data_IF_568014809508
#
_entry.id   IF_568014809508
#
_cell.length_a   1.000
_cell.length_b   1.000
_cell.length_c   1.000
_cell.angle_alpha   90.00
_cell.angle_beta   90.00
_cell.angle_gamma   90.00
#
_symmetry.space_group_name_H-M   'P 1'
#
loop_
_entity.id
_entity.type
_entity.pdbx_description
1 polymer ?
#
# COMPACT_ATOMS: atom_id res chain seq x y z
N UNK A 1 -63.23 12.40 -71.17
CA UNK A 1 -61.91 11.54 -70.63
C UNK A 1 -60.91 12.78 -70.22
N UNK A 2 -60.01 12.60 -68.86
CA UNK A 2 -59.69 13.82 -68.37
C UNK A 2 -60.33 13.95 -67.41
N UNK A 3 -60.21 14.84 -66.01
CA UNK A 3 -59.20 14.07 -65.00
C UNK A 3 -58.30 15.00 -64.37
N UNK A 4 -58.86 15.38 -63.21
CA UNK A 4 -58.55 15.97 -61.75
C UNK A 4 -58.39 15.16 -60.61
N UNK A 5 -57.33 15.12 -60.21
CA UNK A 5 -56.79 13.92 -58.71
C UNK A 5 -56.39 15.43 -58.07
N UNK A 6 -57.07 15.80 -56.91
CA UNK A 6 -56.44 17.08 -55.85
C UNK A 6 -55.96 16.27 -54.36
N UNK A 7 -54.94 15.63 -54.81
CA UNK A 7 -54.27 15.15 -53.22
C UNK A 7 -52.69 15.69 -53.11
N UNK A 8 -52.40 16.89 -52.55
CA UNK A 8 -51.16 16.87 -52.26
C UNK A 8 -50.96 18.10 -51.66
N UNK A 9 -51.53 18.90 -50.74
CA UNK A 9 -51.07 19.70 -49.59
C UNK A 9 -51.50 19.47 -48.44
N UNK A 10 -52.47 18.19 -48.14
CA UNK A 10 -53.05 18.11 -46.65
C UNK A 10 -51.82 17.34 -46.04
N UNK A 11 -51.03 15.83 -46.84
CA UNK A 11 -49.84 14.94 -46.44
C UNK A 11 -48.71 15.61 -46.20
N UNK A 12 -48.60 16.64 -47.02
CA UNK A 12 -47.57 17.67 -46.49
C UNK A 12 -47.73 18.69 -45.01
N UNK A 13 -49.19 18.66 -44.71
CA UNK A 13 -49.18 19.72 -43.35
C UNK A 13 -49.28 18.46 -41.97
N UNK A 14 -49.38 17.39 -42.23
CA UNK A 14 -49.69 15.73 -41.62
C UNK A 14 -48.15 15.28 -41.39
N UNK A 15 -47.40 15.48 -42.54
CA UNK A 15 -45.74 15.24 -41.61
C UNK A 15 -45.08 15.70 -41.15
N UNK A 16 -45.27 17.04 -41.33
CA UNK A 16 -44.57 18.40 -40.49
C UNK A 16 -44.78 18.27 -39.25
N UNK A 17 -46.48 17.91 -38.97
CA UNK A 17 -46.52 17.76 -37.14
C UNK A 17 -46.02 16.38 -36.57
N UNK A 18 -46.01 15.43 -37.66
CA UNK A 18 -45.65 13.90 -37.36
C UNK A 18 -44.23 14.70 -36.74
N UNK A 19 -43.35 15.57 -37.28
CA UNK A 19 -41.37 15.33 -36.89
C UNK A 19 -41.62 16.10 -35.60
N UNK A 20 -42.96 17.59 -35.59
CA UNK A 20 -43.04 17.77 -33.96
C UNK A 20 -43.44 17.09 -33.07
N UNK A 21 -43.95 16.26 -32.95
CA UNK A 21 -44.37 15.09 -31.94
C UNK A 21 -43.15 14.25 -31.75
N UNK A 22 -42.78 14.00 -32.55
CA UNK A 22 -40.88 13.15 -32.80
C UNK A 22 -40.34 13.97 -31.81
N UNK A 23 -39.97 15.34 -32.01
CA UNK A 23 -39.12 15.91 -31.65
C UNK A 23 -39.57 16.19 -30.23
N UNK A 24 -40.58 16.74 -29.39
CA UNK A 24 -41.12 16.96 -28.37
C UNK A 24 -40.93 15.48 -27.45
N UNK A 25 -41.02 14.13 -28.31
CA UNK A 25 -40.47 12.92 -27.31
C UNK A 25 -39.39 12.76 -27.02
N UNK A 26 -38.73 12.94 -27.69
CA UNK A 26 -37.22 13.04 -27.78
C UNK A 26 -37.00 13.69 -26.54
N UNK A 27 -37.04 15.05 -26.62
CA UNK A 27 -36.77 15.75 -25.53
C UNK A 27 -37.12 15.83 -24.37
N UNK A 28 -38.22 15.59 -24.09
CA UNK A 28 -39.06 15.19 -22.81
C UNK A 28 -38.70 13.67 -22.47
N UNK A 29 -37.59 12.71 -22.89
CA UNK A 29 -36.94 11.68 -22.29
C UNK A 29 -35.81 11.48 -21.91
N UNK A 30 -35.28 13.13 -22.29
CA UNK A 30 -33.45 13.14 -21.79
C UNK A 30 -34.00 13.39 -19.89
N UNK A 31 -34.15 12.43 -19.01
CA UNK A 31 -33.31 11.84 -17.84
C UNK A 31 -32.00 12.33 -17.54
N UNK A 32 -31.97 13.75 -16.67
CA UNK A 32 -30.44 13.94 -15.75
C UNK A 32 -30.42 12.69 -15.59
N UNK A 33 -28.83 11.89 -15.83
CA UNK A 33 -28.30 10.85 -15.28
C UNK A 33 -27.47 11.68 -13.85
N UNK A 34 -27.94 11.27 -12.90
CA UNK A 34 -27.50 11.63 -11.61
C UNK A 34 -25.90 10.88 -11.53
N UNK A 35 -24.84 11.58 -11.73
CA UNK A 35 -23.64 10.91 -11.35
C UNK A 35 -23.12 11.22 -10.26
N UNK A 36 -22.96 9.81 -9.27
CA UNK A 36 -22.46 10.09 -8.30
C UNK A 36 -21.28 9.95 -8.03
N UNK A 37 -20.22 10.66 -7.05
CA UNK A 37 -18.75 10.58 -7.39
C UNK A 37 -18.51 10.67 -5.76
N UNK A 38 -18.09 9.29 -5.64
CA UNK A 38 -17.03 9.09 -4.38
C UNK A 38 -16.03 9.52 -4.31
N UNK A 39 -15.36 10.24 -3.57
CA UNK A 39 -14.27 10.90 -3.18
C UNK A 39 -13.67 10.27 -2.06
N UNK A 40 -12.58 9.78 -1.90
CA UNK A 40 -12.09 9.54 -0.69
C UNK A 40 -10.49 10.36 -0.39
N UNK A 41 -10.76 11.47 0.58
CA UNK A 41 -9.67 12.53 0.83
C UNK A 41 -9.18 12.73 2.18
N UNK A 42 -9.73 12.39 3.08
CA UNK A 42 -9.81 12.41 4.12
C UNK A 42 -9.03 10.77 5.20
N UNK A 43 -8.22 11.32 6.11
CA UNK A 43 -7.92 10.34 7.24
C UNK A 43 -9.19 9.75 7.82
N UNK A 44 -10.28 10.47 8.26
CA UNK A 44 -11.21 9.44 7.85
C UNK A 44 -12.42 8.47 7.18
N UNK A 45 -12.57 8.99 5.76
CA UNK A 45 -12.52 7.77 4.72
C UNK A 45 -11.98 6.76 4.56
N UNK A 46 -10.62 6.94 4.73
CA UNK A 46 -9.80 5.81 5.30
C UNK A 46 -9.79 4.76 6.08
N UNK A 47 -10.17 5.02 7.36
CA UNK A 47 -9.97 4.82 8.23
C UNK A 47 -11.28 3.81 8.32
N UNK A 48 -12.14 3.66 7.46
CA UNK A 48 -13.46 2.79 7.02
C UNK A 48 -12.78 1.98 6.91
N UNK A 49 -11.68 2.02 5.77
CA UNK A 49 -11.24 0.30 5.21
C UNK A 49 -9.91 -0.71 6.15
N UNK A 50 -10.41 -1.78 6.24
CA UNK A 50 -9.26 -2.83 6.50
C UNK A 50 -8.14 -2.97 5.75
N UNK A 51 -7.01 -2.69 6.29
CA UNK A 51 -5.47 -3.28 5.77
C UNK A 51 -4.54 -4.09 6.67
N UNK A 52 -4.05 -4.71 6.06
CA UNK A 52 -3.13 -5.15 7.21
C UNK A 52 -1.73 -4.53 7.28
N UNK A 53 -1.88 -4.45 8.61
CA UNK A 53 -0.92 -3.40 9.35
C UNK A 53 0.50 -2.98 8.38
N UNK A 54 1.00 -2.15 8.53
CA UNK A 54 2.46 -1.73 8.14
C UNK A 54 2.58 -1.70 6.85
N UNK A 55 1.34 -1.43 5.85
CA UNK A 55 1.73 -1.97 4.18
C UNK A 55 1.52 -0.10 3.61
N UNK A 56 0.72 0.66 4.48
CA UNK A 56 0.63 2.17 4.17
C UNK A 56 0.99 2.95 5.37
N UNK A 57 1.47 4.24 5.08
CA UNK A 57 1.86 5.44 5.90
C UNK A 57 0.94 6.42 5.48
N UNK A 58 0.11 6.73 6.85
CA UNK A 58 -0.81 8.17 6.40
C UNK A 58 -0.32 9.11 6.14
N UNK A 59 -0.35 10.11 5.59
CA UNK A 59 0.27 11.56 6.16
C UNK A 59 -0.79 12.47 7.02
N UNK A 60 -0.67 13.37 7.89
CA UNK A 60 -1.40 14.32 8.24
C UNK A 60 -2.42 15.08 7.25
N UNK A 61 -1.89 15.04 6.52
CA UNK A 61 -2.67 15.85 4.95
C UNK A 61 -3.42 15.18 4.29
N UNK A 62 -3.76 13.69 4.89
CA UNK A 62 -4.95 12.77 4.44
C UNK A 62 -4.23 11.79 3.03
N UNK A 63 -2.50 11.62 2.52
CA UNK A 63 -2.28 11.40 1.93
C UNK A 63 -1.57 9.70 2.15
N UNK A 64 -2.27 8.93 1.30
CA UNK A 64 -1.41 7.29 1.63
C UNK A 64 -0.27 6.98 0.47
N UNK A 65 0.54 6.98 1.59
CA UNK A 65 1.66 6.69 0.61
C UNK A 65 2.26 4.61 1.34
N UNK A 66 2.82 4.07 0.43
CA UNK A 66 2.90 2.95 0.51
C UNK A 66 4.46 2.99 1.63
N UNK A 67 4.35 2.10 2.36
CA UNK A 67 5.34 1.49 3.55
C UNK A 67 6.45 0.97 2.58
N UNK A 68 7.79 1.91 1.88
CA UNK A 68 8.41 1.04 1.50
C UNK A 68 9.50 0.78 1.89
N UNK A 69 9.98 -0.96 1.85
CA UNK A 69 11.28 -1.21 2.61
C UNK A 69 12.04 -1.29 1.91
N UNK A 70 13.71 -0.33 2.73
CA UNK A 70 14.85 0.09 1.94
C UNK A 70 15.32 -1.26 1.17
N UNK A 71 15.70 -1.33 0.05
CA UNK A 71 16.36 -2.31 -0.66
C UNK A 71 17.70 -2.11 -0.41
N UNK A 72 18.43 -2.90 -0.72
CA UNK A 72 19.90 -2.70 -0.90
C UNK A 72 20.76 -2.62 0.54
N UNK A 73 20.46 -2.53 1.55
CA UNK A 73 20.73 -2.05 3.40
C UNK A 73 21.38 -2.98 3.80
N UNK A 74 22.68 -2.38 4.71
CA UNK A 74 23.13 -3.60 5.54
C UNK A 74 22.33 -3.85 6.74
N UNK A 75 21.27 -4.37 7.23
CA UNK A 75 20.43 -4.14 7.94
C UNK A 75 20.74 -4.78 9.01
N UNK A 76 21.68 -4.80 9.59
CA UNK A 76 22.40 -5.31 10.64
C UNK A 76 22.84 -4.23 11.14
N UNK A 77 23.32 -3.36 10.24
CA UNK A 77 23.88 -1.60 10.88
C UNK A 77 23.37 -1.29 11.84
N UNK A 78 22.24 -0.98 11.63
CA UNK A 78 21.15 -0.10 12.42
C UNK A 78 19.91 -1.09 13.33
N UNK A 79 20.62 -2.43 13.32
CA UNK A 79 19.08 -3.30 13.53
C UNK A 79 19.01 -2.66 15.07
N UNK A 80 19.79 -2.09 16.21
CA UNK A 80 19.12 -1.66 17.01
C UNK A 80 18.13 -0.42 17.46
N UNK A 81 18.17 -0.09 16.31
CA UNK A 81 17.36 1.81 16.20
C UNK A 81 15.73 0.89 16.17
N UNK A 82 15.80 -0.66 16.30
CA UNK A 82 14.12 -0.48 15.57
C UNK A 82 13.36 -1.72 16.83
N UNK A 83 12.47 -0.96 17.17
CA UNK A 83 11.88 -2.54 18.49
C UNK A 83 10.81 -3.16 17.72
N UNK A 84 10.87 -3.93 18.82
CA UNK A 84 9.80 -5.08 18.02
C UNK A 84 9.11 -5.77 19.55
N UNK A 85 7.77 -6.20 19.54
CA UNK A 85 6.98 -6.45 20.17
C UNK A 85 7.46 -7.79 20.85
N UNK A 86 7.73 -8.87 21.92
CA UNK A 86 8.02 -9.93 22.31
C UNK A 86 6.24 -10.57 22.52
N UNK A 87 6.32 -11.60 22.02
CA UNK A 87 5.08 -11.78 22.50
C UNK A 87 4.34 -12.73 23.71
N UNK A 88 5.21 -12.81 24.49
CA UNK A 88 5.04 -13.26 25.32
C UNK A 88 4.46 -12.10 26.27
N UNK A 89 5.55 -10.93 26.69
CA UNK A 89 5.28 -9.97 27.28
C UNK A 89 4.86 -8.45 26.87
N UNK A 90 4.36 -8.47 25.53
CA UNK A 90 4.20 -7.80 24.76
C UNK A 90 5.27 -6.04 25.05
N UNK A 91 6.31 -6.57 25.62
CA UNK A 91 7.47 -5.20 25.72
C UNK A 91 8.01 -4.75 24.15
N UNK A 92 8.17 -3.73 24.22
CA UNK A 92 9.34 -3.14 22.79
C UNK A 92 10.79 -3.38 23.04
N UNK A 93 11.49 -4.52 22.49
CA UNK A 93 12.90 -4.39 22.94
C UNK A 93 12.97 -4.21 21.69
N UNK A 94 14.68 -3.82 21.61
CA UNK A 94 15.42 -3.70 20.59
C UNK A 94 15.79 -4.53 19.46
N UNK A 95 16.10 -4.52 18.33
CA UNK A 95 16.85 -5.75 18.15
C UNK A 95 18.48 -5.30 18.08
N UNK A 96 19.13 -6.06 17.87
CA UNK A 96 21.28 -6.18 17.63
C UNK A 96 21.72 -7.56 17.98
N UNK A 97 22.86 -8.02 18.37
CA UNK A 97 22.66 -9.16 18.55
C UNK A 97 23.04 -9.90 19.47
N UNK A 98 23.09 -11.45 19.62
CA UNK A 98 22.97 -12.22 21.41
C UNK A 98 23.58 -13.19 20.80
N UNK A 99 25.04 -13.14 21.82
CA UNK A 99 26.34 -14.27 20.99
C UNK A 99 25.92 -14.95 23.00
N UNK A 100 26.71 -16.43 22.31
CA UNK A 100 26.42 -17.12 23.88
C UNK A 100 27.76 -17.73 24.40
N UNK A 101 29.08 -16.61 23.68
CA UNK A 101 30.26 -16.78 23.96
C UNK A 101 30.93 -15.62 23.74
N UNK A 102 32.16 -15.51 24.45
CA UNK A 102 32.68 -14.24 24.20
C UNK A 102 31.46 -13.00 24.14
N UNK A 103 31.10 -12.82 25.43
CA UNK A 103 29.96 -11.38 25.29
C UNK A 103 30.65 -10.20 25.04
N UNK A 104 31.37 -9.60 25.55
CA UNK A 104 32.31 -8.27 25.11
C UNK A 104 32.55 -8.20 23.71
N UNK A 105 32.59 -9.03 23.11
CA UNK A 105 32.98 -9.33 21.64
C UNK A 105 31.78 -9.06 21.04
N UNK A 106 30.52 -9.04 20.91
CA UNK A 106 29.41 -9.23 20.80
C UNK A 106 29.16 -8.35 19.76
N UNK A 107 29.23 -7.07 19.52
CA UNK A 107 29.04 -5.64 19.42
C UNK A 107 30.02 -5.48 18.00
N UNK A 108 31.28 -6.06 18.10
CA UNK A 108 32.04 -6.34 16.79
C UNK A 108 31.63 -7.35 15.42
N UNK A 109 30.11 -7.85 15.25
CA UNK A 109 29.19 -8.15 14.74
C UNK A 109 28.39 -6.97 14.00
N UNK A 110 28.27 -6.01 14.26
CA UNK A 110 27.24 -5.18 13.78
C UNK A 110 28.43 -3.77 13.53
N UNK A 111 29.17 -3.13 14.19
CA UNK A 111 30.26 -1.78 14.21
C UNK A 111 30.70 -1.72 13.25
N UNK A 112 30.25 -2.56 11.67
CA UNK A 112 30.27 -2.17 10.46
C UNK A 112 32.21 -1.72 9.95
N UNK A 113 32.86 -2.40 11.59
CA UNK A 113 34.30 -2.67 11.26
C UNK A 113 34.98 -3.74 10.82
N UNK A 114 35.26 -3.89 9.64
CA UNK A 114 36.10 -5.32 9.07
C UNK A 114 37.26 -5.74 9.45
N UNK A 115 37.76 -4.70 10.44
CA UNK A 115 39.13 -5.28 11.00
C UNK A 115 38.47 -5.90 12.48
N UNK A 116 37.36 -5.61 13.21
CA UNK A 116 36.72 -6.44 14.50
C UNK A 116 36.07 -7.66 13.98
N UNK A 117 35.85 -8.35 14.75
CA UNK A 117 35.42 -9.81 14.52
C UNK A 117 34.47 -10.53 15.96
N UNK A 118 34.03 -11.16 16.06
CA UNK A 118 33.68 -11.77 16.98
C UNK A 118 34.29 -13.13 16.88
N UNK A 119 34.83 -13.37 18.21
CA UNK A 119 35.15 -14.94 17.93
C UNK A 119 34.48 -15.96 19.46
N UNK A 120 34.25 -17.15 19.60
CA UNK A 120 33.86 -18.06 20.77
C UNK A 120 34.97 -18.03 21.78
N UNK A 121 35.43 -18.64 23.01
CA UNK A 121 36.07 -18.93 23.74
C UNK A 121 36.43 -20.05 23.39
N UNK A 122 37.75 -20.77 23.47
CA UNK A 122 37.88 -21.76 23.63
C UNK A 122 37.53 -22.68 24.24
N UNK A 123 37.53 -22.25 25.55
CA UNK A 123 36.59 -22.93 27.15
C UNK A 123 35.28 -23.17 27.57
N UNK A 124 34.74 -22.47 26.17
CA UNK A 124 33.23 -22.82 26.06
C UNK A 124 32.83 -23.78 25.17
N UNK A 125 32.01 -24.76 25.65
CA UNK A 125 31.15 -25.67 25.04
C UNK A 125 30.97 -25.51 23.43
N UNK A 126 30.83 -26.30 22.52
CA UNK A 126 30.52 -26.34 20.99
C UNK A 126 29.16 -25.34 20.99
N UNK A 127 28.17 -25.84 21.68
CA UNK A 127 26.41 -25.78 21.91
C UNK A 127 26.50 -24.02 21.81
N UNK A 128 27.39 -23.31 22.48
CA UNK A 128 27.49 -21.95 22.55
C UNK A 128 27.68 -21.02 21.54
N UNK A 129 28.86 -21.69 20.28
CA UNK A 129 29.26 -21.67 19.13
C UNK A 129 28.56 -20.99 18.14
N UNK A 130 27.52 -20.08 18.83
CA UNK A 130 26.62 -19.48 17.33
C UNK A 130 26.32 -18.11 18.10
N UNK A 131 25.34 -17.32 17.02
CA UNK A 131 25.26 -15.99 17.24
C UNK A 131 23.83 -16.31 16.90
N UNK A 132 22.66 -15.12 17.74
CA UNK A 132 21.85 -14.31 17.07
C UNK A 132 21.40 -13.52 16.67
N UNK A 133 20.92 -12.96 15.03
CA UNK A 133 21.20 -11.76 14.45
C UNK A 133 19.64 -11.47 14.35
N UNK A 134 19.18 -10.21 15.18
CA UNK A 134 17.87 -9.41 15.44
C UNK A 134 17.62 -8.38 14.58
N UNK A 135 17.36 -8.28 13.92
CA UNK A 135 17.23 -7.03 13.25
C UNK A 135 16.05 -6.12 13.75
N UNK A 136 15.41 -6.49 14.36
CA UNK A 136 14.32 -5.55 15.19
C UNK A 136 12.86 -4.84 13.99
N UNK A 137 13.09 -5.47 13.44
CA UNK A 137 12.32 -5.10 11.83
C UNK A 137 11.97 -6.59 10.61
N UNK A 138 11.02 -6.76 10.07
CA UNK A 138 10.75 -7.30 8.41
C UNK A 138 11.87 -6.67 7.78
N UNK A 139 12.42 -7.39 6.98
CA UNK A 139 13.61 -6.70 6.13
C UNK A 139 13.60 -7.67 4.74
N UNK A 140 13.85 -7.36 3.54
CA UNK A 140 13.81 -8.13 2.35
C UNK A 140 15.44 -8.88 2.06
N UNK A 141 16.00 -9.28 3.03
CA UNK A 141 17.24 -10.01 3.15
C UNK A 141 17.85 -10.78 1.64
N UNK A 142 18.43 -10.55 1.10
CA UNK A 142 18.52 -11.33 -0.36
C UNK A 142 20.44 -12.10 0.11
N UNK A 143 21.20 -12.15 0.98
CA UNK A 143 21.89 -12.38 1.06
C UNK A 143 22.90 -12.15 2.61
N UNK A 144 23.70 -12.87 3.14
CA UNK A 144 24.49 -12.68 3.95
C UNK A 144 25.86 -12.56 3.66
N UNK A 145 26.87 -11.46 4.52
CA UNK A 145 28.26 -11.47 3.61
C UNK A 145 29.40 -11.55 5.10
#
# INVERSE_FOLDING_TARGET
MVGAIPLEEDTMRQRWSQWRWVLVAIAAASTPSLADVFQFETRTDWETWSFPPGVFVQGDDGSITLNRTSREINASANAREFLHAVKSTRDLVPGGVRVFSAAEMADNLIDQDPATWWQPSADDVLRDWWIEVDLGRMVYATKIR
#
